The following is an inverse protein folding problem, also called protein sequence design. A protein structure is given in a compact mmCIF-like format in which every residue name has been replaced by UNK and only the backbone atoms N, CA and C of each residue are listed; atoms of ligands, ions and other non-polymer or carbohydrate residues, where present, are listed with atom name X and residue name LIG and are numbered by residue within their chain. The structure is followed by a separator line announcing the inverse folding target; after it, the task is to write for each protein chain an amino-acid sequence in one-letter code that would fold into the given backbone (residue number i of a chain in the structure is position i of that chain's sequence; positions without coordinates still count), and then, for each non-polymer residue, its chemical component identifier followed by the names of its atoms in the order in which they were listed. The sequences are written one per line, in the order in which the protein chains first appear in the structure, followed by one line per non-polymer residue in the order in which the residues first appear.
data_IF_738871424600
#
_entry.id   IF_738871424600
#
_cell.length_a   1.000
_cell.length_b   1.000
_cell.length_c   1.000
_cell.angle_alpha   90.00
_cell.angle_beta   90.00
_cell.angle_gamma   90.00
#
_symmetry.space_group_name_H-M   'P 1'
#
loop_
_entity.id
_entity.type
_entity.pdbx_description
1 polymer ?
#
# COMPACT_ATOMS: atom_id res chain seq x y z
N UNK A 1 26.13 13.15 -8.25
CA UNK A 1 24.79 13.91 -8.77
C UNK A 1 23.46 13.45 -8.21
N UNK A 2 22.87 13.92 -6.75
CA UNK A 2 21.98 14.39 -6.48
C UNK A 2 20.26 14.46 -6.92
N UNK A 3 19.98 13.14 -7.63
CA UNK A 3 18.45 13.17 -8.43
C UNK A 3 17.43 13.70 -7.21
N UNK A 4 16.55 14.75 -7.26
CA UNK A 4 15.42 15.08 -6.64
C UNK A 4 14.27 14.21 -6.42
N UNK A 5 14.26 13.62 -5.48
CA UNK A 5 13.24 12.47 -5.45
C UNK A 5 11.89 13.19 -5.07
N UNK A 6 11.24 14.14 -5.83
CA UNK A 6 9.97 14.45 -5.35
C UNK A 6 8.79 14.31 -5.86
N UNK A 7 8.13 14.06 -5.31
CA UNK A 7 6.70 13.39 -5.95
C UNK A 7 5.28 14.57 -5.76
N UNK A 8 5.81 15.81 -5.78
CA UNK A 8 5.03 17.31 -6.42
C UNK A 8 5.39 18.70 -7.13
N UNK A 9 4.03 19.17 -7.23
CA UNK A 9 4.74 20.21 -7.97
C UNK A 9 5.37 21.08 -6.94
N UNK A 10 6.57 21.98 -6.87
CA UNK A 10 7.75 22.41 -5.81
C UNK A 10 6.91 23.20 -4.95
N UNK A 11 5.87 24.33 -6.00
CA UNK A 11 4.90 25.38 -5.46
C UNK A 11 4.08 24.68 -4.42
N UNK A 12 3.29 23.95 -5.14
CA UNK A 12 2.29 23.14 -3.99
C UNK A 12 2.47 22.19 -2.99
N UNK A 13 3.86 21.92 -3.24
CA UNK A 13 4.53 21.11 -1.88
C UNK A 13 4.98 22.03 -0.60
N UNK A 14 5.86 23.23 -1.32
CA UNK A 14 5.68 24.43 -0.26
C UNK A 14 4.56 25.14 0.23
N UNK A 15 3.61 24.89 -0.53
CA UNK A 15 2.47 25.42 0.02
C UNK A 15 2.01 24.34 1.39
N UNK A 16 1.93 23.01 1.14
CA UNK A 16 1.52 22.18 2.08
C UNK A 16 2.75 21.92 3.10
N UNK A 17 4.32 22.42 2.72
CA UNK A 17 5.16 22.38 3.71
C UNK A 17 4.63 23.53 4.76
N UNK A 18 4.42 24.47 4.06
CA UNK A 18 3.94 25.54 5.31
C UNK A 18 2.39 25.24 6.11
N UNK A 19 1.48 24.67 5.60
CA UNK A 19 0.43 24.01 6.53
C UNK A 19 1.17 23.49 7.45
N UNK A 20 1.54 22.19 7.56
CA UNK A 20 2.53 21.47 8.01
C UNK A 20 3.06 22.34 9.25
N UNK A 21 3.67 23.33 9.42
CA UNK A 21 5.21 24.19 9.09
C UNK A 21 3.70 25.35 10.33
N UNK A 22 2.72 25.38 10.03
CA UNK A 22 1.67 26.44 10.86
C UNK A 22 0.76 25.56 11.79
N UNK A 23 1.29 23.88 11.83
CA UNK A 23 0.12 23.12 12.88
C UNK A 23 -0.78 22.73 12.21
N UNK A 24 -1.20 23.38 10.93
CA UNK A 24 -2.50 23.41 10.75
C UNK A 24 -2.76 22.01 9.60
N UNK A 25 -1.25 21.27 9.57
CA UNK A 25 -1.31 20.05 8.51
C UNK A 25 -2.11 19.12 9.01
N UNK A 26 -2.49 18.97 10.72
CA UNK A 26 -3.26 18.07 10.86
C UNK A 26 -4.72 18.32 10.97
N UNK A 27 -5.30 19.54 10.39
CA UNK A 27 -6.35 19.93 9.35
C UNK A 27 -6.68 19.65 8.40
N UNK A 28 -5.58 19.96 7.66
CA UNK A 28 -5.08 19.71 6.11
C UNK A 28 -5.40 18.06 5.79
N UNK A 29 -6.56 17.81 5.34
CA UNK A 29 -6.88 16.66 5.32
C UNK A 29 -6.21 16.03 4.02
N UNK A 30 -4.88 15.46 3.85
CA UNK A 30 -4.54 15.19 2.58
C UNK A 30 -4.31 14.31 2.21
N UNK A 31 -4.22 13.45 0.98
CA UNK A 31 -4.81 12.24 0.01
C UNK A 31 -4.00 11.51 1.19
N UNK A 32 -4.57 10.41 0.92
CA UNK A 32 -3.69 8.85 1.23
C UNK A 32 -3.62 7.89 -0.14
N UNK A 33 -2.31 7.07 0.34
CA UNK A 33 -2.71 5.64 -0.76
C UNK A 33 -3.08 4.52 -0.21
N UNK A 34 -4.30 4.01 -0.60
CA UNK A 34 -4.71 2.46 0.36
C UNK A 34 -4.01 1.19 -0.92
N UNK A 35 -3.54 0.66 -0.68
CA UNK A 35 -2.82 -0.58 -1.78
C UNK A 35 -4.12 -1.77 -0.96
N UNK A 36 -5.28 -1.86 -2.00
CA UNK A 36 -6.05 -3.41 -1.78
C UNK A 36 -5.99 -4.06 -3.03
N UNK A 37 -6.49 -5.50 -2.56
CA UNK A 37 -6.68 -6.32 -3.02
C UNK A 37 -6.54 -8.05 -2.64
N UNK A 38 -6.88 -9.27 -3.32
CA UNK A 38 -6.86 -9.97 -2.65
C UNK A 38 -5.71 -10.47 -2.16
N UNK A 39 -5.75 -11.59 -1.18
CA UNK A 39 -4.35 -12.55 -1.02
C UNK A 39 -3.68 -12.47 -1.56
N UNK A 40 -2.76 -12.37 -1.32
CA UNK A 40 -1.34 -12.64 -2.31
C UNK A 40 -1.07 -12.25 -3.74
N UNK A 41 -2.16 -11.12 -3.73
CA UNK A 41 -2.34 -10.39 -5.28
C UNK A 41 -1.11 -9.32 -5.17
N UNK A 42 0.16 -9.26 -4.58
CA UNK A 42 1.48 -8.67 -4.52
C UNK A 42 1.05 -7.33 -4.18
N UNK A 43 0.49 -6.95 -3.15
CA UNK A 43 0.21 -5.75 -2.24
C UNK A 43 1.17 -5.22 -1.32
N UNK A 44 1.87 -5.86 -1.00
CA UNK A 44 3.16 -6.12 -0.01
C UNK A 44 4.37 -5.45 -0.62
N UNK A 45 4.74 -6.10 -1.99
CA UNK A 45 5.66 -6.13 -3.48
C UNK A 45 5.48 -4.78 -4.11
N UNK A 46 4.14 -4.27 -4.30
CA UNK A 46 3.89 -3.25 -4.67
C UNK A 46 4.22 -1.90 -3.96
N UNK A 47 3.85 -1.91 -2.53
CA UNK A 47 4.26 -1.15 -1.81
C UNK A 47 5.34 -0.93 -1.45
N UNK A 48 6.27 -2.04 -0.92
CA UNK A 48 8.32 -1.76 -1.16
C UNK A 48 8.45 -1.63 -2.06
N UNK A 49 8.04 -1.69 -3.40
CA UNK A 49 8.38 -0.66 -4.79
C UNK A 49 8.14 0.86 -4.50
N UNK A 50 6.94 1.25 -4.29
CA UNK A 50 6.42 2.11 -3.93
C UNK A 50 7.71 3.05 -3.38
N UNK A 51 7.63 2.32 -2.01
CA UNK A 51 8.52 3.06 -1.18
C UNK A 51 9.97 3.21 -0.68
N UNK A 52 10.50 2.62 -1.88
CA UNK A 52 11.86 1.79 -1.70
C UNK A 52 12.57 1.20 -0.69
N UNK A 53 11.68 0.66 0.31
CA UNK A 53 12.35 0.42 1.66
C UNK A 53 12.31 -1.66 1.63
N UNK A 54 12.36 -2.30 2.01
CA UNK A 54 12.28 -3.42 1.90
C UNK A 54 11.02 -3.85 3.74
N UNK A 55 10.10 -4.65 3.19
CA UNK A 55 9.34 -5.03 4.14
C UNK A 55 9.14 -6.17 4.30
N UNK A 56 8.73 -7.27 5.64
CA UNK A 56 8.99 -8.20 5.60
C UNK A 56 7.93 -9.03 5.34
N UNK A 57 8.33 -10.31 4.39
CA UNK A 57 7.23 -10.72 3.77
C UNK A 57 6.97 -11.84 4.88
N UNK A 58 6.18 -12.19 5.45
CA UNK A 58 5.80 -13.25 6.14
C UNK A 58 5.33 -14.45 5.08
N UNK A 59 5.48 -15.57 5.45
CA UNK A 59 5.50 -17.12 4.57
C UNK A 59 3.75 -17.16 4.15
N UNK A 60 3.09 -16.52 5.38
CA UNK A 60 1.58 -17.26 5.67
C UNK A 60 0.61 -16.40 5.47
N UNK A 61 0.35 -15.01 5.99
CA UNK A 61 -0.56 -13.85 6.04
C UNK A 61 0.37 -12.94 6.03
N UNK A 62 0.66 -12.09 5.18
CA UNK A 62 2.26 -11.69 4.46
C UNK A 62 1.41 -10.19 5.59
N UNK A 63 -0.15 -9.77 5.82
CA UNK A 63 -0.66 -8.54 6.47
C UNK A 63 -1.99 -8.97 7.27
N UNK A 64 -1.57 -8.97 8.66
CA UNK A 64 -2.75 -9.19 9.90
C UNK A 64 -3.43 -7.92 10.73
N UNK A 65 -2.66 -6.48 10.04
CA UNK A 65 -3.36 -5.78 10.70
C UNK A 65 -2.72 -4.55 9.43
N UNK A 66 -3.72 -3.30 9.40
CA UNK A 66 -3.30 -2.45 8.58
C UNK A 66 -1.71 -1.88 8.86
N UNK A 67 -0.97 -1.49 8.14
CA UNK A 67 0.40 -0.69 8.70
C UNK A 67 0.04 0.42 7.44
N UNK A 68 -0.25 1.85 8.22
CA UNK A 68 0.21 3.12 7.89
C UNK A 68 1.67 3.42 7.85
N UNK A 69 1.94 3.74 6.77
CA UNK A 69 3.52 4.27 6.65
C UNK A 69 3.33 6.09 6.04
N UNK A 70 3.78 6.81 6.64
CA UNK A 70 3.49 8.30 6.79
C UNK A 70 5.23 8.96 6.49
N UNK A 71 5.29 9.54 5.12
CA UNK A 71 6.40 10.22 4.87
C UNK A 71 6.57 11.76 5.43
N UNK A 72 7.12 12.44 6.12
CA UNK A 72 6.83 13.73 6.50
C UNK A 72 8.04 14.59 6.40
N UNK A 73 7.99 15.68 5.49
CA UNK A 73 9.56 16.71 5.58
C UNK A 73 9.40 17.22 6.49
N UNK A 74 10.77 17.08 7.21
CA UNK A 74 11.33 17.52 8.50
C UNK A 74 12.86 18.14 8.02
N UNK A 75 13.20 19.00 9.34
CA UNK A 75 14.85 19.46 9.34
C UNK A 75 15.65 17.80 9.50
N UNK A 76 15.22 17.30 10.41
CA UNK A 76 16.13 16.20 11.10
C UNK A 76 15.37 14.84 10.49
N UNK A 77 16.06 14.07 10.33
CA UNK A 77 16.25 12.92 9.71
C UNK A 77 15.57 11.63 11.18
N UNK A 78 14.37 11.21 11.30
CA UNK A 78 14.20 10.23 12.15
C UNK A 78 13.07 9.65 11.39
N UNK A 79 13.06 8.27 12.55
CA UNK A 79 12.07 6.99 11.96
C UNK A 79 10.95 6.92 13.56
N UNK A 80 10.17 6.95 13.68
CA UNK A 80 9.18 6.65 15.05
C UNK A 80 8.28 5.78 14.53
N UNK A 81 8.15 4.85 15.32
CA UNK A 81 7.32 3.81 15.17
C UNK A 81 6.15 3.48 16.36
N UNK A 82 5.21 3.49 15.88
CA UNK A 82 4.05 3.49 17.05
C UNK A 82 2.68 2.69 16.35
N UNK A 83 2.13 1.82 17.66
CA UNK A 83 0.60 1.52 17.19
C UNK A 83 -0.63 2.30 17.70
N UNK A 84 -1.25 2.68 16.89
CA UNK A 84 -2.70 3.30 16.69
C UNK A 84 -3.70 2.46 16.83
N UNK A 85 -4.34 2.49 18.55
CA UNK A 85 -5.62 1.64 18.54
C UNK A 85 -6.95 1.74 18.10
N UNK A 86 -7.61 0.51 18.04
CA UNK A 86 -8.65 0.84 17.20
C UNK A 86 -9.78 1.50 17.99
N UNK A 87 -10.81 2.01 17.50
CA UNK A 87 -11.85 2.86 17.91
C UNK A 87 -13.45 1.97 18.72
N UNK A 88 -12.45 1.27 18.53
CA UNK A 88 -13.75 -0.13 19.29
C UNK A 88 -12.76 -1.21 20.69
N UNK A 89 -11.05 -0.33 20.82
CA UNK A 89 -10.47 -1.46 22.19
C UNK A 89 -10.97 -1.06 23.28
N UNK A 90 -11.00 -1.73 24.28
CA UNK A 90 -11.06 -1.49 25.53
C UNK A 90 -10.19 -0.37 26.55
N UNK A 91 -10.33 0.51 27.16
CA UNK A 91 -9.31 1.57 27.90
C UNK A 91 -8.38 1.09 28.16
N UNK A 92 -8.02 -0.31 28.70
CA UNK A 92 -6.78 -1.02 28.87
C UNK A 92 -6.32 -1.37 27.68
N UNK A 93 -6.53 -2.09 27.05
CA UNK A 93 -5.72 -2.39 25.83
C UNK A 93 -5.46 -0.78 25.05
N UNK A 94 -6.05 0.32 25.00
CA UNK A 94 -5.45 1.46 24.42
C UNK A 94 -4.54 2.16 25.22
N UNK A 95 -4.57 2.29 26.87
CA UNK A 95 -3.00 2.38 27.22
C UNK A 95 -1.73 1.51 26.90
N UNK A 96 -2.44 0.16 27.28
CA UNK A 96 -1.06 -0.96 27.19
C UNK A 96 -0.46 0.02 25.51
N UNK A 97 -1.31 0.02 24.47
CA UNK A 97 -0.53 -0.30 22.86
C UNK A 97 -0.06 1.31 22.94
N UNK A 98 -0.87 2.34 23.55
CA UNK A 98 -0.44 3.93 22.92
C UNK A 98 1.24 4.08 24.07
N UNK A 99 1.32 3.65 25.13
CA UNK A 99 2.63 3.04 25.51
C UNK A 99 3.58 2.42 24.89
N UNK A 100 3.35 1.64 24.09
CA UNK A 100 4.41 1.46 22.83
C UNK A 100 4.73 1.69 21.51
N UNK A 101 5.70 2.07 21.61
CA UNK A 101 6.15 3.39 20.32
C UNK A 101 7.93 3.50 20.70
N UNK A 102 8.81 3.61 19.87
CA UNK A 102 10.22 3.96 19.44
C UNK A 102 10.29 4.70 18.32
N UNK A 103 11.79 5.73 18.86
CA UNK A 103 11.96 5.97 17.89
C UNK A 103 13.49 5.35 17.21
N UNK A 104 13.06 4.59 16.24
CA UNK A 104 14.36 3.65 15.45
C UNK A 104 15.37 4.60 14.52
N UNK A 105 17.02 3.82 14.93
CA UNK A 105 17.61 4.67 13.51
C UNK A 105 17.85 4.84 12.30
N UNK A 106 17.02 3.72 11.62
CA UNK A 106 16.61 2.90 10.60
C UNK A 106 15.71 2.04 10.54
N UNK A 107 15.04 1.40 9.26
CA UNK A 107 14.13 0.69 9.09
C UNK A 107 14.61 -0.61 8.15
N UNK A 108 16.15 -0.90 8.38
CA UNK A 108 16.73 -2.52 7.76
C UNK A 108 15.55 -3.55 7.81
N UNK A 109 16.17 -4.55 7.34
CA UNK A 109 15.22 -5.31 7.04
C UNK A 109 15.41 -6.02 8.44
N UNK A 110 15.93 -6.17 9.12
CA UNK A 110 15.75 -6.84 10.56
C UNK A 110 15.21 -6.32 12.11
N UNK A 111 15.57 -5.04 11.49
CA UNK A 111 14.84 -4.01 12.94
C UNK A 111 13.42 -3.89 12.06
N UNK A 112 12.72 -3.97 11.35
CA UNK A 112 11.79 -4.23 10.61
C UNK A 112 10.88 -5.43 10.96
N UNK A 113 11.91 -6.53 10.91
CA UNK A 113 11.30 -7.63 11.16
C UNK A 113 11.37 -7.88 12.74
N UNK A 114 12.00 -7.22 13.94
CA UNK A 114 11.84 -7.19 14.79
C UNK A 114 10.50 -6.12 15.70
N UNK A 115 10.66 -5.21 14.79
CA UNK A 115 9.12 -3.99 15.08
C UNK A 115 7.70 -5.13 14.65
N UNK A 116 7.83 -5.89 13.90
CA UNK A 116 6.38 -6.90 13.08
C UNK A 116 6.37 -7.61 14.30
N UNK A 117 7.27 -8.50 14.84
CA UNK A 117 7.17 -9.48 16.11
C UNK A 117 6.83 -8.42 17.26
N UNK A 118 7.40 -7.52 17.58
CA UNK A 118 7.05 -7.03 18.63
C UNK A 118 5.56 -6.85 18.59
N UNK A 119 5.20 -6.02 17.87
CA UNK A 119 3.71 -5.40 16.92
C UNK A 119 2.66 -6.48 17.42
N UNK A 120 3.17 -7.71 16.78
CA UNK A 120 1.88 -8.83 16.54
C UNK A 120 2.01 -9.03 18.43
N UNK A 121 3.18 -9.23 19.10
CA UNK A 121 2.60 -9.52 20.52
C UNK A 121 2.14 -7.92 21.32
N UNK A 122 2.46 -6.75 21.34
CA UNK A 122 1.60 -6.31 21.36
C UNK A 122 -0.15 -6.21 21.05
N UNK A 123 -0.77 -6.28 19.81
CA UNK A 123 -1.46 -6.42 19.62
C UNK A 123 -2.49 -7.87 19.61
N UNK A 124 -1.75 -8.76 20.35
CA UNK A 124 -2.23 -9.74 21.16
C UNK A 124 -2.54 -10.84 19.92
N UNK A 125 -2.05 -10.82 18.86
CA UNK A 125 -1.99 -11.66 17.76
C UNK A 125 -1.46 -13.49 17.87
N UNK A 126 -1.69 -14.02 17.26
CA UNK A 126 -1.07 -15.30 17.36
C UNK A 126 0.12 -15.70 16.58
N UNK A 127 1.21 -15.83 17.79
CA UNK A 127 2.72 -15.49 17.26
C UNK A 127 3.45 -17.65 17.01
N UNK A 128 2.67 -17.95 17.63
CA UNK A 128 2.78 -19.70 17.45
C UNK A 128 1.19 -20.05 17.86
N UNK A 129 1.49 -22.09 17.26
CA UNK A 129 0.36 -22.86 17.47
C UNK A 129 0.22 -23.44 18.75
N UNK A 130 1.22 -22.86 20.01
CA UNK A 130 1.35 -23.13 21.15
C UNK A 130 0.87 -22.89 22.14
N UNK A 131 0.04 -22.21 21.91
CA UNK A 131 -0.89 -21.08 23.44
C UNK A 131 -2.18 -21.83 23.60
N UNK A 132 -2.35 -21.97 24.68
CA UNK A 132 -3.52 -22.88 25.24
C UNK A 132 -4.99 -21.79 24.83
N UNK A 133 -4.65 -20.48 24.73
CA UNK A 133 -5.80 -19.39 24.88
C UNK A 133 -5.82 -19.26 23.29
N UNK A 134 -7.62 -18.94 22.84
CA UNK A 134 -7.45 -18.70 21.35
C UNK A 134 -7.40 -16.88 21.79
N UNK A 135 -6.37 -16.87 20.38
CA UNK A 135 -5.97 -15.39 20.30
C UNK A 135 -6.40 -15.20 18.67
N UNK A 136 -6.70 -13.52 18.23
CA UNK A 136 -7.44 -13.48 17.14
C UNK A 136 -5.83 -13.39 16.06
N UNK A 137 -6.34 -13.85 14.97
CA UNK A 137 -5.41 -13.90 13.83
C UNK A 137 -5.25 -12.16 13.11
N UNK A 138 -6.36 -11.86 13.22
CA UNK A 138 -6.08 -10.23 13.30
C UNK A 138 -6.43 -8.82 13.75
N UNK A 139 -6.18 -7.86 13.39
CA UNK A 139 -6.26 -6.91 14.56
C UNK A 139 -6.77 -5.48 13.64
N UNK A 140 -7.78 -4.76 14.23
CA UNK A 140 -7.92 -3.50 13.83
C UNK A 140 -7.19 -2.43 14.09
N UNK A 141 -6.25 -2.90 15.13
CA UNK A 141 -4.98 -1.82 15.53
C UNK A 141 -4.20 -1.73 14.22
N UNK A 142 -3.23 -0.26 14.26
CA UNK A 142 -2.83 -0.16 13.51
C UNK A 142 -1.08 0.41 13.49
N UNK A 143 -0.58 -0.42 12.59
CA UNK A 143 0.85 -0.08 13.12
C UNK A 143 1.49 1.19 12.53
N UNK A 144 1.77 2.08 12.98
CA UNK A 144 1.82 3.62 12.17
C UNK A 144 3.57 3.86 12.10
N UNK A 145 4.33 3.62 10.87
CA UNK A 145 5.82 4.25 10.85
C UNK A 145 5.53 5.34 10.15
N UNK A 146 6.40 6.53 11.20
CA UNK A 146 6.53 7.61 10.57
C UNK A 146 7.75 7.89 10.20
N UNK A 147 8.17 7.94 8.74
CA UNK A 147 9.21 8.57 8.78
C UNK A 147 9.62 9.90 7.90
N UNK A 148 10.71 10.49 9.21
CA UNK A 148 10.65 12.11 8.54
C UNK A 148 11.81 12.64 8.33
N UNK A 149 12.56 13.71 7.50
CA UNK A 149 13.63 14.06 6.86
C UNK A 149 13.26 15.15 5.94
N UNK A 150 14.64 15.48 5.14
CA UNK A 150 14.62 16.99 4.56
C UNK A 150 14.35 15.99 2.96
N UNK A 151 14.65 14.99 2.42
CA UNK A 151 14.31 14.25 1.53
C UNK A 151 12.83 14.09 1.39
N UNK A 152 12.09 13.91 2.21
CA UNK A 152 10.94 13.43 2.25
C UNK A 152 9.65 14.59 1.62
N UNK A 153 8.94 13.60 1.49
CA UNK A 153 7.50 14.25 0.79
C UNK A 153 6.52 13.74 1.89
N UNK A 154 5.12 14.63 2.52
CA UNK A 154 4.36 14.58 2.98
C UNK A 154 3.38 13.16 2.08
N UNK A 155 3.21 12.05 2.17
CA UNK A 155 2.52 11.14 1.67
C UNK A 155 2.19 10.15 2.87
N UNK A 156 1.18 9.84 2.74
CA UNK A 156 0.59 8.47 3.67
C UNK A 156 0.41 7.48 2.49
N UNK A 157 0.91 6.08 2.85
CA UNK A 157 0.82 5.46 1.97
C UNK A 157 0.45 3.78 3.44
N UNK A 158 -0.72 3.16 3.10
CA UNK A 158 -1.65 2.20 4.08
C UNK A 158 -1.53 0.96 3.12
N UNK A 159 -0.83 0.19 3.52
CA UNK A 159 -1.10 -1.46 3.39
C UNK A 159 -2.04 -2.44 4.28
N UNK A 160 -3.15 -2.53 3.74
CA UNK A 160 -4.04 -3.26 4.35
C UNK A 160 -4.37 -4.81 4.08
N UNK A 161 -4.97 -6.03 4.92
CA UNK A 161 -4.80 -7.05 4.95
C UNK A 161 -5.62 -7.90 3.09
N UNK A 162 -4.65 -8.85 2.77
CA UNK A 162 -5.49 -8.66 1.37
C UNK A 162 -7.16 -10.05 1.94
N UNK A 163 -7.77 -9.72 1.04
CA UNK A 163 -9.68 -10.32 1.14
C UNK A 163 -9.30 -11.86 0.81
N UNK A 164 -9.83 -12.40 1.42
CA UNK A 164 -10.07 -14.21 0.94
C UNK A 164 -11.54 -14.85 1.48
N UNK A 165 -11.52 -15.53 0.55
CA UNK A 165 -13.14 -16.15 0.71
C UNK A 165 -12.97 -17.29 1.65
N UNK A 166 -12.17 -18.24 1.87
CA UNK A 166 -12.02 -19.47 2.26
C UNK A 166 -11.19 -18.93 3.49
N UNK A 167 -11.58 -19.55 4.59
CA UNK A 167 -11.05 -19.83 5.76
C UNK A 167 -9.44 -20.97 5.51
N UNK A 168 -8.18 -20.56 5.87
CA UNK A 168 -7.02 -21.48 6.15
C UNK A 168 -7.01 -22.31 7.52
N UNK A 169 -7.55 -23.61 7.53
CA UNK A 169 -7.63 -24.29 8.92
C UNK A 169 -6.65 -24.22 9.80
N UNK A 170 -6.74 -24.01 10.97
CA UNK A 170 -6.07 -24.12 12.26
C UNK A 170 -5.55 -22.42 12.13
N UNK A 171 -5.76 -21.64 10.92
CA UNK A 171 -5.21 -20.31 10.84
C UNK A 171 -5.98 -19.20 11.19
N UNK A 172 -6.92 -19.54 9.92
CA UNK A 172 -8.20 -18.46 10.11
C UNK A 172 -9.78 -18.97 10.48
N UNK A 173 -10.24 -17.76 10.87
CA UNK A 173 -12.09 -18.59 10.52
C UNK A 173 -12.75 -17.17 9.50
N UNK A 174 -14.32 -17.99 10.13
CA UNK A 174 -15.34 -17.13 8.86
C UNK A 174 -15.72 -15.86 9.29
N UNK A 175 -15.07 -15.33 10.85
CA UNK A 175 -15.24 -14.09 11.54
C UNK A 175 -14.43 -13.18 11.09
N UNK A 176 -13.40 -13.87 10.71
CA UNK A 176 -11.95 -13.28 10.45
C UNK A 176 -11.86 -12.37 8.75
N UNK A 177 -12.80 -13.21 7.87
CA UNK A 177 -13.33 -12.69 6.99
C UNK A 177 -13.99 -11.93 6.53
N UNK A 178 -15.08 -11.96 7.38
CA UNK A 178 -15.88 -10.46 7.77
C UNK A 178 -14.89 -9.02 8.37
N UNK A 179 -13.88 -9.96 9.92
CA UNK A 179 -13.58 -8.77 10.19
C UNK A 179 -12.76 -8.13 8.66
N UNK A 180 -11.82 -8.74 8.06
CA UNK A 180 -11.03 -8.13 7.26
C UNK A 180 -11.46 -7.39 6.31
N UNK A 181 -12.86 -7.40 5.45
CA UNK A 181 -13.53 -6.95 4.56
C UNK A 181 -14.35 -5.71 4.81
N UNK A 182 -14.56 -5.92 6.11
CA UNK A 182 -15.22 -4.55 7.22
C UNK A 182 -13.71 -3.58 7.28
N UNK A 183 -12.86 -3.89 7.90
CA UNK A 183 -11.87 -3.34 7.71
C UNK A 183 -11.16 -2.63 6.25
N UNK A 184 -10.91 -3.12 5.69
CA UNK A 184 -10.72 -3.39 3.72
C UNK A 184 -11.52 -2.14 3.43
N UNK A 185 -12.66 -2.04 3.54
CA UNK A 185 -13.93 -1.68 3.24
C UNK A 185 -13.88 0.24 3.84
N UNK A 186 -13.53 0.34 5.06
CA UNK A 186 -13.62 1.13 5.82
C UNK A 186 -12.12 2.08 5.35
N UNK A 187 -11.28 1.53 4.70
CA UNK A 187 -10.33 2.79 4.29
C UNK A 187 -10.52 2.88 2.59
N UNK A 188 -11.20 1.96 2.23
CA UNK A 188 -11.58 2.51 0.62
C UNK A 188 -12.65 3.41 0.48
N UNK A 189 -13.94 3.53 1.72
CA UNK A 189 -15.00 4.43 2.19
C UNK A 189 -14.24 6.17 2.28
N UNK A 190 -12.82 5.80 3.05
CA UNK A 190 -12.59 7.38 3.01
C UNK A 190 -12.29 7.92 1.64
N UNK A 191 -12.82 9.86 1.59
CA UNK A 191 -12.92 9.83 0.31
C UNK A 191 -11.25 10.45 -0.31
N UNK A 192 -11.07 10.38 0.91
CA UNK A 192 -9.09 10.86 1.31
C UNK A 192 -8.48 9.64 0.52
N UNK A 193 -8.52 8.19 0.42
CA UNK A 193 -7.94 7.40 0.04
C UNK A 193 -7.98 7.22 -1.71
N UNK A 194 -6.63 7.66 -2.11
CA UNK A 194 -6.15 6.63 -3.35
C UNK A 194 -6.42 5.31 -3.68
N UNK A 195 -7.25 4.68 -4.30
CA UNK A 195 -7.50 3.66 -4.28
C UNK A 195 -6.42 2.78 -4.92
N UNK A 196 -5.34 1.85 -5.00
CA UNK A 196 -4.27 0.97 -5.55
C UNK A 196 -5.29 -0.04 -5.83
N UNK A 197 -6.01 -0.13 -6.37
CA UNK A 197 -6.13 -2.18 -6.86
C UNK A 197 -5.12 -3.07 -7.38
N UNK A 198 -4.69 -3.74 -6.46
CA UNK A 198 -3.60 -4.13 -7.02
C UNK A 198 -4.30 -5.90 -7.10
N UNK A 199 -3.93 -6.20 -8.43
CA UNK A 199 -4.48 -7.48 -9.03
C UNK A 199 -3.74 -8.23 -9.85
N UNK A 200 -3.48 -9.84 -9.56
CA UNK A 200 -2.46 -10.33 -10.43
C UNK A 200 -3.23 -10.77 -12.15
N UNK A 201 -1.69 -10.83 -12.94
CA UNK A 201 -2.67 -10.86 -14.17
C UNK A 201 -2.73 -12.40 -15.03
N UNK A 202 -2.38 -13.26 -13.55
CA UNK A 202 -3.02 -14.62 -14.04
C UNK A 202 -4.45 -15.20 -13.92
N UNK A 203 -5.27 -13.81 -13.18
CA UNK A 203 -6.54 -14.10 -12.86
C UNK A 203 -7.24 -13.46 -13.67
N UNK A 204 -8.61 -14.34 -13.66
CA UNK A 204 -9.53 -13.01 -14.16
C UNK A 204 -10.02 -11.63 -13.69
N UNK A 205 -10.26 -10.84 -13.99
CA UNK A 205 -10.75 -9.42 -13.02
C UNK A 205 -11.98 -9.57 -12.81
N UNK A 206 -12.82 -9.87 -13.74
CA UNK A 206 -14.22 -10.44 -13.12
C UNK A 206 -14.50 -10.99 -11.82
N UNK A 207 -13.93 -12.08 -11.60
CA UNK A 207 -14.16 -12.73 -10.54
C UNK A 207 -13.30 -12.11 -9.24
N UNK A 208 -12.85 -11.34 -9.13
CA UNK A 208 -12.09 -10.15 -7.94
C UNK A 208 -12.90 -9.32 -8.01
N UNK A 209 -13.24 -9.85 -6.28
CA UNK A 209 -14.12 -9.17 -5.35
C UNK A 209 -13.96 -7.78 -4.83
N UNK A 210 -12.19 -7.01 -5.00
CA UNK A 210 -12.33 -6.03 -4.86
C UNK A 210 -12.61 -5.48 -6.00
N UNK A 211 -12.90 -5.31 -7.29
CA UNK A 211 -13.15 -4.67 -8.29
C UNK A 211 -14.54 -4.65 -7.92
N UNK A 212 -15.34 -4.83 -7.50
CA UNK A 212 -16.47 -4.65 -6.90
C UNK A 212 -16.51 -3.89 -5.92
N UNK A 213 -15.51 -3.83 -4.81
CA UNK A 213 -15.92 -3.30 -3.64
C UNK A 213 -14.74 -1.51 -3.61
N UNK A 214 -14.00 -1.72 -4.96
CA UNK A 214 -13.35 -0.08 -5.36
C UNK A 214 -14.70 0.55 -6.22
N UNK A 215 -15.92 -0.23 -6.97
CA UNK A 215 -16.44 0.57 -7.57
C UNK A 215 -17.66 0.75 -6.57
N UNK A 216 -17.79 -0.27 -5.48
CA UNK A 216 -19.00 0.70 -4.37
C UNK A 216 -18.43 2.01 -3.91
N UNK A 217 -17.04 1.72 -3.34
CA UNK A 217 -16.45 3.08 -2.55
C UNK A 217 -16.09 4.49 -3.43
N UNK A 218 -16.12 4.00 -4.77
CA UNK A 218 -15.85 4.91 -5.63
C UNK A 218 -16.40 4.92 -6.84
N UNK A 219 -17.72 5.22 -7.31
CA UNK A 219 -18.59 4.96 -8.42
C UNK A 219 -17.60 5.92 -9.40
N UNK A 220 -17.62 6.78 -9.15
CA UNK A 220 -17.05 8.05 -10.31
C UNK A 220 -15.69 7.39 -10.87
N UNK A 221 -14.88 6.83 -10.07
CA UNK A 221 -13.55 6.13 -10.37
C UNK A 221 -12.16 7.36 -10.41
N UNK A 222 -12.70 8.57 -9.60
CA UNK A 222 -11.67 9.60 -9.85
C UNK A 222 -10.39 9.70 -9.01
N UNK A 223 -10.94 8.03 -7.84
CA UNK A 223 -9.73 7.69 -6.69
C UNK A 223 -9.21 6.29 -6.92
N UNK A 224 -9.58 5.80 -8.16
CA UNK A 224 -9.08 4.28 -8.06
C UNK A 224 -8.56 4.28 -9.37
N UNK A 225 -7.26 3.32 -9.05
CA UNK A 225 -6.12 3.12 -10.15
C UNK A 225 -5.82 1.63 -10.13
N UNK A 226 -6.70 0.90 -11.23
CA UNK A 226 -5.49 -0.47 -11.18
C UNK A 226 -4.49 -0.72 -11.80
N UNK A 227 -3.98 -1.75 -10.71
CA UNK A 227 -2.56 -2.02 -10.75
C UNK A 227 -2.31 -3.16 -11.22
N UNK A 228 -1.90 -4.09 -12.30
CA UNK A 228 -1.83 -5.78 -12.85
C UNK A 228 0.12 -6.17 -11.88
N UNK A 229 -0.06 -6.87 -11.26
CA UNK A 229 1.20 -7.68 -10.99
C UNK A 229 1.71 -9.44 -11.70
N UNK A 230 2.75 -9.75 -11.52
CA UNK A 230 2.87 -10.84 -11.56
C UNK A 230 2.79 -11.31 -13.34
N UNK A 231 3.03 -10.15 -14.31
CA UNK A 231 2.79 -10.79 -15.83
C UNK A 231 3.75 -11.67 -16.24
N UNK A 232 4.81 -11.73 -15.35
CA UNK A 232 5.50 -13.61 -15.76
C UNK A 232 4.76 -14.76 -16.05
N UNK A 233 3.35 -14.84 -15.24
CA UNK A 233 2.73 -15.59 -14.78
C UNK A 233 1.30 -15.81 -15.87
N UNK A 234 1.61 -15.18 -16.87
CA UNK A 234 0.42 -14.92 -17.74
C UNK A 234 0.15 -16.47 -18.55
N UNK A 235 -0.75 -17.11 -19.07
CA UNK A 235 -0.30 -18.17 -19.96
C UNK A 235 -0.58 -17.30 -20.94
N UNK A 236 0.05 -18.40 -21.69
CA UNK A 236 0.84 -18.14 -23.65
C UNK A 236 -0.69 -18.20 -24.48
N UNK A 237 -1.14 -16.59 -25.05
CA UNK A 237 -2.38 -16.46 -25.27
C UNK A 237 -3.32 -15.96 -24.73
N UNK A 238 -3.10 -16.09 -23.12
CA UNK A 238 -3.75 -14.70 -22.82
C UNK A 238 -3.95 -13.02 -22.30
N UNK A 239 -2.01 -13.31 -22.95
CA UNK A 239 -1.24 -11.89 -22.46
C UNK A 239 -2.22 -10.43 -23.36
N UNK A 240 -2.88 -10.83 -24.61
CA UNK A 240 -3.43 -9.97 -25.32
C UNK A 240 -4.98 -9.47 -24.39
N UNK A 241 -5.51 -10.31 -23.60
CA UNK A 241 -6.60 -9.64 -22.93
C UNK A 241 -6.24 -8.87 -21.78
N UNK A 242 -5.01 -8.93 -21.31
CA UNK A 242 -4.59 -8.24 -20.14
C UNK A 242 -4.09 -6.86 -21.05
N UNK A 243 -3.57 -7.02 -22.40
CA UNK A 243 -3.17 -6.05 -23.16
C UNK A 243 -4.15 -4.85 -23.17
N UNK A 244 -5.39 -5.39 -23.92
CA UNK A 244 -6.91 -4.50 -24.08
C UNK A 244 -7.41 -3.86 -23.15
N UNK A 245 -6.91 -4.87 -21.82
CA UNK A 245 -7.33 -4.25 -20.40
C UNK A 245 -6.40 -2.61 -20.25
N UNK A 246 -5.40 -2.76 -20.12
CA UNK A 246 -4.57 -1.66 -20.12
C UNK A 246 -4.49 -0.65 -20.95
N UNK A 247 -4.99 -1.09 -22.21
CA UNK A 247 -5.04 -0.08 -23.62
C UNK A 247 -6.28 0.54 -23.40
N UNK A 248 -7.11 0.21 -22.67
CA UNK A 248 -8.83 0.98 -21.89
C UNK A 248 -9.94 0.49 -23.26
N UNK A 249 -9.37 -0.79 -23.53
CA UNK A 249 -10.67 -1.18 -24.93
C UNK A 249 -11.91 -1.96 -23.67
N UNK A 250 -11.39 -2.38 -22.42
CA UNK A 250 -12.60 -3.56 -21.84
C UNK A 250 -12.07 -2.96 -20.08
N UNK A 251 -13.03 -3.32 -19.64
CA UNK A 251 -12.46 -2.34 -17.82
C UNK A 251 -12.52 -1.28 -17.33
N UNK A 252 -12.85 -0.49 -18.04
CA UNK A 252 -12.05 1.06 -18.31
C UNK A 252 -12.49 1.86 -16.69
N UNK A 253 -11.16 2.21 -16.47
CA UNK A 253 -10.93 3.16 -15.22
C UNK A 253 -10.76 4.27 -15.48
N UNK A 254 -11.61 5.19 -14.86
CA UNK A 254 -11.02 6.73 -15.29
C UNK A 254 -9.76 6.91 -15.17
N UNK A 255 -8.93 6.82 -13.92
CA UNK A 255 -7.61 6.36 -14.02
C UNK A 255 -6.83 5.70 -14.25
N UNK A 256 -7.30 4.76 -14.99
CA UNK A 256 -6.82 4.13 -15.88
C UNK A 256 -6.20 2.62 -14.77
N UNK A 257 -4.87 1.59 -16.16
CA UNK A 257 -4.45 0.62 -15.29
C UNK A 257 -3.11 0.94 -15.20
N UNK A 258 -2.41 0.36 -14.99
CA UNK A 258 -1.09 0.17 -14.60
C UNK A 258 -0.52 -1.47 -14.54
N UNK A 259 0.66 -1.48 -15.12
CA UNK A 259 1.27 -2.99 -14.70
C UNK A 259 2.97 -3.12 -14.33
N UNK A 260 2.96 -3.91 -13.39
CA UNK A 260 4.42 -3.60 -12.77
C UNK A 260 5.14 -5.43 -12.73
N UNK A 261 5.85 -5.32 -12.97
CA UNK A 261 6.89 -6.63 -12.45
C UNK A 261 7.50 -6.86 -11.30
N UNK A 262 7.24 -7.84 -10.32
CA UNK A 262 7.84 -7.63 -8.96
C UNK A 262 8.51 -8.82 -8.85
N UNK A 263 10.08 -9.07 -8.14
CA UNK A 263 10.13 -10.09 -7.74
C UNK A 263 10.05 -11.24 -7.60
N UNK A 264 9.65 -12.74 -8.06
CA UNK A 264 9.52 -13.81 -7.74
C UNK A 264 9.97 -14.74 -6.60
N UNK A 265 9.34 -15.19 -5.82
CA UNK A 265 10.06 -16.17 -4.48
C UNK A 265 11.11 -16.80 -4.63
N UNK A 266 11.42 -16.95 -5.68
CA UNK A 266 12.84 -17.63 -6.40
C UNK A 266 13.78 -16.66 -6.40
N UNK A 267 13.49 -14.89 -7.21
CA UNK A 267 14.39 -14.36 -6.97
C UNK A 267 14.64 -13.69 -6.25
N UNK A 268 13.75 -13.09 -4.88
CA UNK A 268 14.05 -12.85 -3.86
C UNK A 268 15.15 -13.55 -2.78
N UNK A 269 15.70 -14.51 -3.38
CA UNK A 269 16.47 -15.24 -2.91
C UNK A 269 18.14 -15.06 -2.81
N UNK A 270 18.26 -14.34 -4.35
CA UNK A 270 19.16 -13.37 -4.60
C UNK A 270 19.24 -12.34 -4.29
N UNK A 271 20.38 -11.92 -3.24
CA UNK A 271 20.88 -10.76 -2.40
C UNK A 271 21.18 -9.73 -3.56
N UNK A 272 21.64 -10.05 -4.98
CA UNK A 272 22.24 -9.25 -5.59
C UNK A 272 21.41 -8.42 -6.50
N UNK A 273 19.92 -8.96 -6.30
CA UNK A 273 19.22 -8.41 -7.19
C UNK A 273 18.62 -7.30 -7.20
N UNK A 274 18.82 -6.70 -8.55
CA UNK A 274 18.12 -4.74 -8.90
C UNK A 274 16.43 -5.31 -9.38
N UNK A 275 16.12 -4.85 -8.10
CA UNK A 275 14.49 -5.24 -8.50
C UNK A 275 14.25 -4.26 -10.22
N UNK A 276 14.63 -2.64 -9.91
CA UNK A 276 14.40 -1.75 -10.72
C UNK A 276 14.76 -2.22 -12.07
N UNK A 277 16.13 -2.99 -12.04
CA UNK A 277 16.82 -3.51 -13.34
C UNK A 277 16.00 -4.85 -13.92
N UNK A 278 15.67 -5.55 -13.10
CA UNK A 278 15.00 -6.50 -13.20
C UNK A 278 13.52 -6.70 -14.21
N UNK A 279 12.76 -5.58 -13.60
CA UNK A 279 11.78 -4.77 -14.33
C UNK A 279 11.63 -4.54 -15.64
N UNK A 280 12.74 -3.39 -15.85
CA UNK A 280 13.23 -2.77 -17.04
C UNK A 280 13.53 -3.71 -17.50
N UNK A 281 14.17 -4.82 -17.46
CA UNK A 281 14.75 -5.50 -18.74
C UNK A 281 13.50 -6.78 -19.02
N UNK A 282 12.32 -6.38 -18.35
CA UNK A 282 11.20 -7.24 -18.53
C UNK A 282 10.04 -6.59 -19.00
N UNK A 283 10.02 -5.94 -19.02
CA UNK A 283 9.26 -4.79 -20.41
C UNK A 283 10.05 -4.30 -21.59
N UNK A 284 11.46 -4.46 -21.45
CA UNK A 284 11.64 -4.20 -22.79
C UNK A 284 12.02 -5.38 -23.43
N UNK A 285 12.45 -6.23 -23.13
CA UNK A 285 12.58 -7.67 -24.05
C UNK A 285 11.39 -8.83 -24.35
N UNK A 286 10.50 -8.63 -23.63
CA UNK A 286 9.24 -9.57 -23.41
C UNK A 286 7.84 -9.12 -24.16
N UNK A 287 7.75 -9.73 -25.39
CA UNK A 287 6.53 -9.49 -25.55
C UNK A 287 5.36 -10.34 -25.07
N UNK A 288 4.18 -9.87 -24.68
CA UNK A 288 3.53 -8.53 -25.83
C UNK A 288 4.05 -7.17 -24.52
N UNK A 289 4.65 -7.46 -23.50
CA UNK A 289 4.49 -6.55 -22.49
C UNK A 289 5.53 -5.30 -23.41
N UNK A 290 6.48 -5.44 -23.82
CA UNK A 290 7.31 -4.39 -24.54
C UNK A 290 6.55 -3.47 -25.48
N UNK A 291 5.43 -3.71 -26.05
CA UNK A 291 4.44 -2.68 -26.75
C UNK A 291 3.91 -1.92 -26.43
N UNK A 292 4.03 -1.94 -24.75
CA UNK A 292 2.95 -1.64 -23.81
C UNK A 292 3.30 0.15 -23.84
N UNK A 293 2.90 1.04 -23.85
CA UNK A 293 2.79 2.58 -23.38
C UNK A 293 3.93 2.70 -22.02
N UNK A 294 5.29 3.07 -22.34
CA UNK A 294 6.32 3.35 -21.22
C UNK A 294 5.59 4.41 -19.59
N UNK A 295 4.54 4.26 -19.80
CA UNK A 295 3.90 5.58 -18.92
C UNK A 295 2.73 4.69 -18.24
N UNK A 296 2.68 3.39 -18.70
CA UNK A 296 1.75 2.31 -18.00
C UNK A 296 2.40 0.85 -16.95
N UNK A 297 3.89 1.16 -17.87
CA UNK A 297 4.56 -0.06 -17.35
C UNK A 297 6.09 0.49 -16.33
N UNK A 298 5.91 -0.20 -15.01
CA UNK A 298 7.26 -0.36 -14.14
C UNK A 298 6.85 0.53 -13.05
N UNK A 299 7.76 0.23 -12.02
CA UNK A 299 7.58 1.26 -10.73
C UNK A 299 7.61 2.84 -11.02
N UNK A 300 8.82 2.69 -11.55
CA UNK A 300 9.17 4.57 -11.87
C UNK A 300 8.09 5.15 -11.94
N UNK A 301 7.32 4.73 -13.45
CA UNK A 301 6.27 5.17 -14.04
C UNK A 301 4.44 5.35 -12.58
N UNK A 302 4.77 4.46 -11.98
CA UNK A 302 3.53 4.03 -11.42
C UNK A 302 3.82 5.09 -10.41
N UNK A 303 5.23 5.71 -9.66
CA UNK A 303 5.09 6.63 -8.86
C UNK A 303 5.15 8.37 -9.77
N UNK A 304 5.13 8.40 -11.01
CA UNK A 304 5.00 9.70 -11.51
C UNK A 304 3.76 9.89 -11.48
N UNK A 305 3.01 8.93 -11.60
CA UNK A 305 1.35 8.75 -12.43
C UNK A 305 0.67 8.94 -10.94
N UNK A 306 1.27 8.27 -9.76
CA UNK A 306 0.34 8.47 -8.28
C UNK A 306 0.72 10.07 -7.73
N UNK A 307 2.35 11.02 -8.19
CA UNK A 307 2.49 11.93 -7.85
C UNK A 307 1.59 12.80 -8.55
N UNK A 308 1.25 12.55 -9.95
CA UNK A 308 -0.14 13.37 -10.42
C UNK A 308 -1.37 13.67 -10.08
N UNK A 309 -1.83 12.07 -10.15
CA UNK A 309 -2.86 11.74 -9.05
C UNK A 309 -3.39 12.66 -7.93
N UNK A 310 -2.50 12.37 -6.94
CA UNK A 310 -2.13 13.08 -5.54
C UNK A 310 -2.47 14.79 -5.87
N UNK A 311 -1.49 15.02 -6.63
CA UNK A 311 -1.52 16.52 -6.88
C UNK A 311 -2.51 16.94 -7.79
N UNK A 312 -3.72 16.63 -8.54
CA UNK A 312 -4.55 16.46 -8.70
C UNK A 312 -5.72 16.87 -7.80
N UNK A 313 -5.67 15.61 -6.66
CA UNK A 313 -6.75 15.67 -5.14
C UNK A 313 -6.64 16.76 -4.22
N UNK A 314 -5.26 17.00 -4.28
CA UNK A 314 -4.62 18.34 -3.59
C UNK A 314 -5.28 19.01 -3.91
N UNK A 315 -4.61 19.66 -5.39
CA UNK A 315 -5.89 20.89 -5.97
C UNK A 315 -7.27 21.24 -6.01
N UNK A 316 -7.88 19.53 -5.71
CA UNK A 316 -9.54 19.86 -5.71
C UNK A 316 -9.68 20.38 -4.18
N UNK A 317 -9.22 19.60 -3.55
CA UNK A 317 -9.52 19.50 -2.04
C UNK A 317 -9.16 20.93 -1.24
N UNK A 318 -7.58 21.52 -1.93
CA UNK A 318 -7.46 22.62 -1.16
C UNK A 318 -8.13 23.82 -1.36
N UNK A 319 -9.52 24.03 -1.88
CA UNK A 319 -10.24 25.06 -2.35
C UNK A 319 -11.54 24.86 -1.18
N UNK A 320 -11.38 23.93 -0.93
CA UNK A 320 -12.40 23.17 -0.13
C UNK A 320 -11.79 23.44 1.46
N UNK A 321 -10.70 23.62 1.82
CA UNK A 321 -10.29 24.05 3.04
C UNK A 321 -10.73 24.88 3.63
N UNK A 322 -10.87 26.20 2.85
CA UNK A 322 -11.51 27.53 3.79
C UNK A 322 -10.51 28.64 4.36
N UNK A 323 -9.32 28.15 3.63
CA UNK A 323 -8.34 29.21 4.60
C UNK A 323 -9.35 31.07 3.72
N UNK A 324 -10.09 31.74 4.55
CA UNK A 324 -10.51 32.63 4.94
C UNK A 324 -8.96 33.26 5.47
#
# INVERSE_FOLDING_TARGET
MSEQYGLGDTAMLEKVDKLFACGVGDLVNLPQIVVVGDQSSGKSSVLEGLIKKPLPRDSGLCTRFATQIVFRRAIEERVVVSIVPSLESSQQHRQSIEAWGREVADLDPNTFSEIMQEAHEQMGLISDETTATPRPTFSDDVLRLEISGPSQEHLSVIDVPGIFKIPTEGLTTKADIDLVRCMVRSYMENPRSVMLTVIPTNVDVATQEIIELATDADPSGERTLGVFTKPDLVDRGAEPAVVSILNGHSRVMKLGWHIIRNPGQRELQDVHLDRDQLESIFFRSQSPWNGIDEAKVGIDSLRCRLKDILSSLIKKEFPKIGLI
#
